data_IF_418280352218
#
_entry.id   IF_418280352218
#
_cell.length_a   1.000
_cell.length_b   1.000
_cell.length_c   1.000
_cell.angle_alpha   90.00
_cell.angle_beta   90.00
_cell.angle_gamma   90.00
#
_symmetry.space_group_name_H-M   'P 1'
#
loop_
_entity.id
_entity.type
_entity.pdbx_description
1 polymer ?
#
# COMPACT_ATOMS: atom_id res chain seq x y z
N UNK A 1 -8.66 10.69 26.22
CA UNK A 1 -9.09 10.88 24.87
C UNK A 1 -10.43 10.52 24.20
N UNK A 2 -10.46 9.01 24.53
CA UNK A 2 -11.84 8.66 24.12
C UNK A 2 -13.05 9.45 24.92
N UNK A 3 -12.89 9.34 26.33
CA UNK A 3 -14.46 9.73 26.93
C UNK A 3 -14.45 11.26 26.66
N UNK A 4 -13.80 12.33 26.04
CA UNK A 4 -13.94 13.46 25.60
C UNK A 4 -14.92 13.54 24.19
N UNK A 5 -14.62 12.32 23.58
CA UNK A 5 -15.15 12.46 22.21
C UNK A 5 -15.97 11.15 22.17
N UNK A 6 -17.68 11.41 22.27
CA UNK A 6 -18.41 10.66 21.87
C UNK A 6 -18.27 9.50 20.70
N UNK A 7 -18.37 10.22 19.53
CA UNK A 7 -18.29 9.62 18.23
C UNK A 7 -16.43 8.66 18.44
N UNK A 8 -15.48 9.08 19.02
CA UNK A 8 -14.62 7.83 18.89
C UNK A 8 -14.68 7.37 19.70
N UNK A 9 -15.57 7.28 20.97
CA UNK A 9 -15.67 6.22 21.85
C UNK A 9 -16.88 4.97 21.29
N UNK A 10 -17.50 5.49 20.72
CA UNK A 10 -18.84 4.32 19.82
C UNK A 10 -17.91 3.74 18.84
N UNK A 11 -16.86 4.12 17.67
CA UNK A 11 -16.14 3.69 16.73
C UNK A 11 -15.16 2.43 17.48
N UNK A 12 -14.79 2.68 18.82
CA UNK A 12 -13.77 2.07 19.22
C UNK A 12 -14.32 0.68 19.76
N UNK A 13 -15.52 1.10 20.46
CA UNK A 13 -16.66 -0.11 21.35
C UNK A 13 -17.08 -0.85 19.71
N UNK A 14 -17.45 -0.20 18.80
CA UNK A 14 -17.41 -0.83 17.33
C UNK A 14 -16.34 -1.51 16.92
N UNK A 15 -15.80 -1.25 16.92
CA UNK A 15 -13.91 -2.21 16.40
C UNK A 15 -13.85 -3.45 17.30
N UNK A 16 -14.25 -2.67 18.75
CA UNK A 16 -13.77 -4.13 19.62
C UNK A 16 -15.28 -4.97 19.83
N UNK A 17 -15.53 -5.03 19.47
CA UNK A 17 -17.10 -6.17 19.20
C UNK A 17 -16.94 -6.28 17.98
N UNK A 18 -16.17 -6.42 17.36
CA UNK A 18 -16.16 -6.93 15.95
C UNK A 18 -15.44 -7.49 15.94
N UNK A 19 -14.12 -7.33 16.68
CA UNK A 19 -13.20 -7.60 16.95
C UNK A 19 -13.18 -9.73 17.86
N UNK A 20 -14.19 -8.64 18.78
CA UNK A 20 -14.58 -9.98 19.48
C UNK A 20 -15.32 -10.68 18.79
N UNK A 21 -16.57 -10.45 17.92
CA UNK A 21 -17.69 -11.17 17.33
C UNK A 21 -16.69 -12.46 16.04
N UNK A 22 -15.56 -11.76 15.65
CA UNK A 22 -14.79 -12.54 14.73
C UNK A 22 -14.10 -13.40 15.73
N UNK A 23 -13.62 -13.39 17.04
CA UNK A 23 -12.81 -14.06 17.53
C UNK A 23 -13.58 -15.20 18.10
N UNK A 24 -14.99 -14.83 18.40
CA UNK A 24 -15.64 -15.77 19.05
C UNK A 24 -16.26 -16.80 17.57
N UNK A 25 -16.91 -16.02 16.27
CA UNK A 25 -17.48 -17.36 15.34
C UNK A 25 -16.19 -18.41 14.79
N UNK A 26 -15.34 -18.13 14.83
CA UNK A 26 -14.08 -18.59 14.15
C UNK A 26 -13.70 -19.80 15.78
N UNK A 27 -13.95 -19.31 16.52
CA UNK A 27 -13.74 -20.78 17.64
C UNK A 27 -15.00 -21.61 18.18
N UNK A 28 -16.39 -21.38 17.60
CA UNK A 28 -17.30 -22.16 18.20
C UNK A 28 -18.07 -22.61 17.01
N UNK A 29 -18.89 -24.12 16.69
CA UNK A 29 -19.70 -24.39 15.68
C UNK A 29 -20.29 -23.29 15.31
N UNK A 30 -20.99 -23.21 13.85
CA UNK A 30 -21.86 -22.36 13.22
C UNK A 30 -23.02 -21.97 14.56
N UNK A 31 -23.67 -20.63 14.38
CA UNK A 31 -24.60 -19.79 15.90
C UNK A 31 -24.73 -19.55 16.77
N UNK A 32 -23.17 -19.38 17.61
CA UNK A 32 -23.05 -18.77 18.47
C UNK A 32 -24.03 -17.30 18.81
N UNK A 33 -25.14 -17.66 19.54
CA UNK A 33 -25.69 -15.85 20.01
C UNK A 33 -24.87 -15.11 20.69
N UNK A 34 -24.05 -15.61 21.81
CA UNK A 34 -23.21 -14.28 21.84
C UNK A 34 -22.48 -13.80 20.73
N UNK A 35 -21.85 -14.47 19.89
CA UNK A 35 -21.12 -13.55 18.34
C UNK A 35 -21.97 -12.78 17.89
N UNK A 36 -23.55 -13.27 17.73
CA UNK A 36 -24.41 -12.49 16.98
C UNK A 36 -25.00 -11.29 17.73
N UNK A 37 -24.57 -11.39 18.89
CA UNK A 37 -25.20 -10.07 20.17
C UNK A 37 -23.76 -9.07 19.75
N UNK A 38 -22.53 -9.47 19.75
CA UNK A 38 -21.27 -9.16 19.57
C UNK A 38 -21.57 -8.14 18.36
N UNK A 39 -22.10 -8.63 17.37
CA UNK A 39 -22.13 -8.24 15.78
C UNK A 39 -22.93 -6.62 16.03
N UNK A 40 -24.22 -7.18 16.34
CA UNK A 40 -25.50 -5.89 16.62
C UNK A 40 -25.01 -5.03 17.91
N UNK A 41 -24.26 -5.33 18.72
CA UNK A 41 -23.32 -4.13 19.62
C UNK A 41 -22.62 -3.19 18.76
N UNK A 42 -21.42 -4.38 17.83
CA UNK A 42 -20.74 -3.62 16.92
C UNK A 42 -21.25 -2.42 15.87
N UNK A 43 -22.43 -2.95 15.23
CA UNK A 43 -23.02 -2.18 14.21
C UNK A 43 -23.73 -1.28 14.92
N UNK A 44 -24.75 -1.03 16.21
CA UNK A 44 -25.35 -0.18 16.47
C UNK A 44 -24.02 0.93 17.21
N UNK A 45 -22.95 0.23 17.83
CA UNK A 45 -21.84 1.43 17.71
C UNK A 45 -21.45 2.28 17.07
N UNK A 46 -21.14 1.81 15.82
CA UNK A 46 -20.69 2.15 14.36
C UNK A 46 -21.62 2.91 14.09
N UNK A 47 -23.06 2.74 13.97
CA UNK A 47 -24.30 3.63 13.37
C UNK A 47 -24.37 5.05 14.58
N UNK A 48 -24.53 4.82 15.76
CA UNK A 48 -24.24 5.67 16.88
C UNK A 48 -23.12 6.85 16.73
N UNK A 49 -21.82 6.36 16.29
CA UNK A 49 -20.68 7.10 15.95
C UNK A 49 -20.67 8.16 14.44
N UNK A 50 -21.26 7.60 13.92
CA UNK A 50 -21.72 8.02 12.51
C UNK A 50 -23.05 9.18 12.72
N UNK A 51 -23.77 8.87 13.81
CA UNK A 51 -25.06 10.31 14.06
C UNK A 51 -23.93 11.29 15.09
N UNK A 52 -23.07 10.70 16.05
CA UNK A 52 -22.73 12.09 16.13
C UNK A 52 -21.85 12.73 15.67
N UNK A 53 -20.90 12.17 14.55
CA UNK A 53 -20.08 12.92 13.52
C UNK A 53 -20.85 13.76 12.85
N UNK A 54 -22.20 13.45 12.19
CA UNK A 54 -22.68 14.01 11.57
C UNK A 54 -23.30 15.31 12.37
N UNK A 55 -23.89 15.01 13.63
CA UNK A 55 -23.87 16.06 14.66
C UNK A 55 -23.39 17.35 14.50
N UNK A 56 -22.01 16.76 14.98
CA UNK A 56 -21.10 18.08 14.92
C UNK A 56 -20.22 18.62 13.60
N UNK A 57 -20.44 17.90 12.44
CA UNK A 57 -20.36 18.31 11.04
C UNK A 57 -21.32 19.42 11.15
N UNK A 58 -22.78 19.08 11.31
CA UNK A 58 -23.99 20.30 11.06
C UNK A 58 -23.79 21.46 12.51
N UNK A 59 -23.59 20.82 13.41
CA UNK A 59 -23.35 22.31 14.53
C UNK A 59 -22.20 23.40 13.95
N UNK A 60 -20.54 22.70 13.59
CA UNK A 60 -19.72 23.21 12.69
C UNK A 60 -20.57 24.07 11.55
N UNK A 61 -21.10 23.88 10.84
CA UNK A 61 -21.74 24.49 9.63
C UNK A 61 -22.44 25.54 10.17
N UNK A 62 -23.31 25.79 10.90
CA UNK A 62 -24.18 26.95 11.93
C UNK A 62 -23.05 27.60 12.52
N UNK A 63 -22.36 27.26 13.40
CA UNK A 63 -21.16 28.40 14.00
C UNK A 63 -20.24 28.39 13.44
N UNK A 64 -19.70 29.56 12.78
CA UNK A 64 -18.71 30.43 11.65
C UNK A 64 -17.56 30.37 12.73
N UNK A 65 -17.38 30.18 13.93
CA UNK A 65 -16.29 30.38 14.76
C UNK A 65 -15.99 29.40 15.79
N UNK A 66 -16.09 27.96 15.02
CA UNK A 66 -15.05 27.29 15.81
C UNK A 66 -13.85 26.90 15.30
N UNK A 67 -12.94 27.34 16.70
CA UNK A 67 -11.40 27.43 16.43
C UNK A 67 -11.02 25.94 16.50
N UNK A 68 -11.12 24.89 16.12
CA UNK A 68 -10.80 23.77 16.26
C UNK A 68 -9.22 23.59 17.15
N UNK A 69 -9.34 22.78 17.94
CA UNK A 69 -7.89 22.60 18.74
C UNK A 69 -7.09 21.48 17.83
N UNK A 70 -5.85 21.13 17.99
CA UNK A 70 -4.86 19.64 17.51
C UNK A 70 -5.56 18.61 18.34
N UNK A 71 -5.97 18.76 19.70
CA UNK A 71 -6.97 17.54 19.93
C UNK A 71 -7.98 17.11 19.44
N UNK A 72 -8.77 18.09 19.06
CA UNK A 72 -10.29 17.61 18.01
C UNK A 72 -9.82 17.00 17.09
N UNK A 73 -9.10 17.79 15.93
CA UNK A 73 -8.48 17.48 14.62
C UNK A 73 -7.31 15.76 14.84
N UNK A 74 -7.09 15.46 15.97
CA UNK A 74 -6.52 14.13 16.34
C UNK A 74 -7.34 13.32 16.62
N UNK A 75 -8.49 13.50 17.27
CA UNK A 75 -9.55 12.69 17.73
C UNK A 75 -10.72 12.59 16.12
N UNK A 76 -10.66 13.40 15.60
CA UNK A 76 -11.31 13.22 14.39
C UNK A 76 -10.41 11.67 13.54
N UNK A 77 -9.31 12.16 13.00
CA UNK A 77 -8.44 11.36 12.27
C UNK A 77 -8.29 10.13 12.86
N UNK A 78 -8.22 9.91 13.89
CA UNK A 78 -8.66 8.74 14.80
C UNK A 78 -9.77 7.99 14.41
N UNK A 79 -10.74 8.79 14.82
CA UNK A 79 -12.35 7.79 14.38
C UNK A 79 -12.25 7.71 13.34
N UNK A 80 -11.59 8.34 11.65
CA UNK A 80 -11.70 7.76 10.52
C UNK A 80 -11.01 6.90 10.88
N UNK A 81 -9.79 6.67 11.30
CA UNK A 81 -8.98 5.31 10.66
C UNK A 81 -9.84 4.28 11.59
N UNK A 82 -10.48 4.53 12.98
CA UNK A 82 -11.02 3.49 13.50
C UNK A 82 -12.64 3.54 12.46
N UNK A 83 -12.94 4.13 11.48
CA UNK A 83 -14.14 3.32 10.91
C UNK A 83 -13.35 2.55 9.23
N UNK A 84 -12.27 2.95 9.14
CA UNK A 84 -11.36 2.25 8.01
C UNK A 84 -11.17 0.45 8.54
N UNK A 85 -10.48 0.82 10.17
CA UNK A 85 -10.02 -0.31 10.34
C UNK A 85 -11.21 -1.44 10.44
N UNK A 86 -12.76 -0.56 10.96
CA UNK A 86 -14.20 -1.71 11.25
C UNK A 86 -14.19 -2.27 9.93
N UNK A 87 -14.03 -1.49 8.73
CA UNK A 87 -14.53 -2.08 7.60
C UNK A 87 -13.47 -3.39 7.30
N UNK A 88 -12.42 -2.73 7.25
CA UNK A 88 -11.26 -4.48 7.17
C UNK A 88 -11.26 -5.31 8.00
N UNK A 89 -11.85 -5.41 9.59
CA UNK A 89 -12.10 -6.19 10.37
C UNK A 89 -13.59 -6.67 9.82
N UNK A 90 -14.35 -6.24 9.20
CA UNK A 90 -15.71 -6.77 9.50
C UNK A 90 -15.34 -7.96 8.05
N UNK A 91 -16.01 -7.78 6.99
CA UNK A 91 -15.21 -7.85 5.86
C UNK A 91 -14.02 -7.68 4.80
N UNK A 92 -13.29 -6.82 4.94
CA UNK A 92 -12.27 -6.13 4.31
C UNK A 92 -13.06 -5.45 2.59
N UNK A 93 -13.99 -5.41 2.29
CA UNK A 93 -14.73 -4.91 1.47
C UNK A 93 -15.59 -3.54 1.71
N UNK A 94 -15.42 -2.97 0.75
CA UNK A 94 -16.46 -1.54 0.14
C UNK A 94 -16.51 -0.70 1.76
N UNK A 95 -16.88 0.61 1.47
CA UNK A 95 -17.04 1.67 2.79
C UNK A 95 -15.61 2.66 2.80
N UNK A 96 -14.41 1.38 3.06
CA UNK A 96 -13.08 1.93 3.55
C UNK A 96 -12.32 3.07 2.99
N UNK A 97 -12.43 2.93 1.64
CA UNK A 97 -12.16 4.11 0.25
C UNK A 97 -12.60 5.59 0.80
N UNK A 98 -14.05 5.26 1.16
CA UNK A 98 -14.44 6.95 1.73
C UNK A 98 -13.94 7.42 2.71
N UNK A 99 -14.18 6.76 3.98
CA UNK A 99 -13.06 7.16 4.88
C UNK A 99 -11.88 7.35 4.84
N UNK A 100 -11.02 6.52 4.07
CA UNK A 100 -9.95 6.50 3.87
C UNK A 100 -9.41 8.23 2.84
N UNK A 101 -10.42 8.78 2.04
CA UNK A 101 -10.23 9.88 1.49
C UNK A 101 -10.90 11.07 1.97
N UNK A 102 -11.81 10.20 3.13
CA UNK A 102 -11.61 11.73 4.49
C UNK A 102 -10.19 11.97 4.93
N UNK A 103 -10.05 10.99 5.52
CA UNK A 103 -8.76 10.86 6.56
C UNK A 103 -7.61 11.62 5.57
N UNK A 104 -7.49 11.61 4.38
CA UNK A 104 -6.48 12.12 3.63
C UNK A 104 -6.79 13.56 3.95
N UNK A 105 -7.84 13.80 3.15
CA UNK A 105 -8.37 15.69 3.75
C UNK A 105 -8.14 16.22 5.08
N UNK A 106 -7.93 15.52 5.85
CA UNK A 106 -7.67 15.68 7.10
C UNK A 106 -6.19 16.19 7.13
N UNK A 107 -5.79 15.11 7.14
CA UNK A 107 -4.37 15.51 6.35
C UNK A 107 -3.41 16.68 5.94
N UNK A 108 -4.46 16.87 4.86
CA UNK A 108 -4.08 18.29 3.97
C UNK A 108 -4.54 19.48 4.62
N UNK A 109 -5.42 19.17 5.65
CA UNK A 109 -5.45 20.73 6.30
C UNK A 109 -4.56 21.16 7.62
N UNK A 110 -3.83 19.74 7.94
CA UNK A 110 -2.73 19.56 8.71
C UNK A 110 -1.36 20.32 7.85
N UNK A 111 -1.43 20.46 6.99
CA UNK A 111 -0.68 20.71 6.01
C UNK A 111 0.14 19.29 5.76
N UNK A 112 -0.01 18.48 6.20
CA UNK A 112 0.75 17.11 5.79
C UNK A 112 0.45 16.40 4.03
N UNK A 113 -0.74 17.17 2.98
CA UNK A 113 -0.99 17.09 2.36
C UNK A 113 -1.35 18.10 1.18
N UNK A 114 -0.65 18.21 0.17
CA UNK A 114 -1.63 19.96 -0.85
C UNK A 114 -3.03 19.51 -1.79
N UNK A 115 -3.39 19.73 -1.59
CA UNK A 115 -4.76 20.21 -2.61
C UNK A 115 -4.27 20.45 -4.14
N UNK A 116 -4.50 20.56 -4.94
CA UNK A 116 -4.44 21.24 -6.21
C UNK A 116 -5.30 22.55 -6.16
N UNK A 117 -4.40 23.80 -5.75
CA UNK A 117 -5.37 24.62 -5.58
C UNK A 117 -5.57 24.70 -7.26
N UNK A 118 -7.11 25.35 -7.37
CA UNK A 118 -7.68 26.00 -8.10
C UNK A 118 -8.01 27.52 -8.27
N UNK A 119 -7.31 28.32 -8.38
CA UNK A 119 -7.81 29.78 -8.10
C UNK A 119 -9.19 30.07 -8.63
N UNK A 120 -9.93 31.48 -8.74
CA UNK A 120 -11.05 31.64 -9.10
C UNK A 120 -10.98 31.78 -10.20
N UNK A 121 -12.51 31.71 -11.12
CA UNK A 121 -12.81 32.63 -12.57
C UNK A 121 -13.01 34.09 -12.23
N UNK A 122 -12.08 34.18 -12.99
CA UNK A 122 -12.79 35.66 -14.10
C UNK A 122 -11.72 36.30 -15.41
N UNK A 123 -12.15 36.54 -16.00
CA UNK A 123 -11.73 37.26 -17.65
C UNK A 123 -10.68 37.09 -18.39
N UNK A 124 -10.92 36.57 -19.27
CA UNK A 124 -9.89 37.12 -20.48
C UNK A 124 -9.39 38.27 -20.65
N UNK A 125 -7.99 38.44 -21.46
CA UNK A 125 -7.54 39.06 -22.43
C UNK A 125 -6.22 38.70 -22.40
N UNK A 126 -5.85 39.01 -23.80
CA UNK A 126 -4.55 38.94 -24.31
C UNK A 126 -3.35 39.26 -23.75
N UNK A 127 -2.12 38.93 -24.33
CA UNK A 127 -1.47 39.18 -24.66
C UNK A 127 0.14 38.62 -24.72
N UNK A 128 0.80 37.57 -25.40
CA UNK A 128 2.18 37.73 -25.90
C UNK A 128 3.03 36.40 -25.39
N UNK A 129 3.45 35.53 -26.25
CA UNK A 129 4.91 35.45 -26.21
C UNK A 129 5.74 34.81 -25.06
N UNK A 130 5.89 33.83 -24.33
CA UNK A 130 7.12 33.24 -24.36
C UNK A 130 6.91 31.86 -24.26
N UNK A 131 7.93 30.93 -25.11
CA UNK A 131 8.17 29.44 -25.22
C UNK A 131 8.58 28.85 -24.19
N UNK A 132 7.94 27.90 -23.30
CA UNK A 132 8.27 27.20 -21.94
C UNK A 132 7.96 25.69 -22.63
N UNK A 133 9.07 24.89 -22.66
CA UNK A 133 8.97 23.30 -23.68
C UNK A 133 8.13 22.48 -22.54
N UNK A 134 7.46 21.60 -22.27
CA UNK A 134 6.80 20.65 -21.46
C UNK A 134 7.45 19.97 -20.60
N UNK A 135 7.14 20.33 -19.20
CA UNK A 135 7.79 19.69 -18.22
C UNK A 135 8.52 18.23 -17.77
N UNK A 136 9.19 18.44 -17.68
CA UNK A 136 10.21 17.23 -17.68
C UNK A 136 10.77 17.59 -15.96
N UNK A 137 10.33 18.54 -15.38
CA UNK A 137 9.91 18.85 -13.91
C UNK A 137 9.24 17.52 -12.92
N UNK A 138 8.68 17.36 -13.13
CA UNK A 138 7.52 16.42 -12.46
C UNK A 138 7.61 14.91 -12.02
N UNK A 139 8.64 14.41 -13.01
CA UNK A 139 9.26 13.09 -12.99
C UNK A 139 10.61 13.34 -12.17
N UNK A 140 11.20 14.28 -12.54
CA UNK A 140 12.53 14.38 -12.03
C UNK A 140 12.15 14.36 -10.42
N UNK A 141 11.41 15.42 -9.91
CA UNK A 141 11.03 15.59 -8.75
C UNK A 141 10.73 14.03 -7.65
N UNK A 142 9.94 12.98 -8.32
CA UNK A 142 9.61 12.12 -8.40
C UNK A 142 10.92 10.77 -7.83
N UNK A 143 11.71 11.05 -8.54
CA UNK A 143 13.18 10.45 -8.77
C UNK A 143 14.54 11.19 -7.54
N UNK A 144 13.98 12.13 -6.91
CA UNK A 144 14.94 12.94 -6.20
C UNK A 144 15.04 11.47 -5.03
N UNK A 145 16.12 11.04 -4.71
CA UNK A 145 16.67 10.34 -3.71
C UNK A 145 16.32 11.14 -2.32
N UNK A 146 14.98 10.27 -1.48
CA UNK A 146 15.08 10.68 -0.39
C UNK A 146 15.91 9.85 0.82
N UNK A 147 16.78 10.42 0.99
CA UNK A 147 18.03 9.86 1.89
C UNK A 147 17.06 10.59 3.09
N UNK A 148 17.15 9.27 3.93
CA UNK A 148 17.38 9.73 5.35
C UNK A 148 18.78 9.66 5.62
N UNK A 149 18.93 11.27 5.73
CA UNK A 149 20.30 11.55 6.26
C UNK A 149 20.23 12.18 7.27
N UNK A 150 19.28 11.41 8.41
CA UNK A 150 20.41 11.37 9.70
C UNK A 150 19.37 10.18 9.98
N UNK A 151 20.30 9.17 10.91
CA UNK A 151 19.71 7.60 11.73
C UNK A 151 18.96 8.71 12.72
N UNK A 152 17.85 7.99 13.03
CA UNK A 152 17.10 8.26 14.28
C UNK A 152 17.65 9.82 14.89
N UNK A 153 17.37 10.88 13.89
CA UNK A 153 16.76 11.93 15.27
C UNK A 153 15.99 11.71 16.15
N UNK A 154 16.42 11.27 17.21
CA UNK A 154 15.63 11.29 18.60
C UNK A 154 14.82 12.92 18.52
N UNK A 155 13.73 12.61 18.26
CA UNK A 155 13.01 13.76 18.17
C UNK A 155 12.76 13.54 19.79
N UNK A 156 13.14 15.20 20.23
CA UNK A 156 12.79 15.46 22.00
C UNK A 156 11.46 15.13 22.65
N UNK A 157 10.85 14.59 21.81
CA UNK A 157 9.22 14.81 22.44
C UNK A 157 8.88 13.66 21.88
N UNK A 158 8.32 12.85 23.18
CA UNK A 158 7.49 11.26 23.26
C UNK A 158 6.62 11.52 22.33
N UNK A 159 6.74 9.73 21.36
CA UNK A 159 5.52 8.94 21.07
C UNK A 159 4.38 9.53 21.26
N UNK A 160 2.98 10.08 20.14
CA UNK A 160 1.81 9.97 21.48
C UNK A 160 1.26 9.26 20.46
N UNK A 161 -0.56 8.48 20.56
CA UNK A 161 -1.50 7.57 19.80
C UNK A 161 -1.37 8.49 18.46
N UNK A 162 -1.65 10.01 18.26
CA UNK A 162 -1.46 10.70 17.18
C UNK A 162 -0.36 10.72 16.14
N UNK A 163 1.10 10.42 16.57
CA UNK A 163 2.08 10.07 15.56
C UNK A 163 1.38 8.27 14.75
N UNK A 164 1.38 7.37 15.58
CA UNK A 164 0.81 6.29 15.10
C UNK A 164 -0.33 6.05 14.16
N UNK A 165 -1.31 6.64 15.01
CA UNK A 165 -2.91 7.14 14.01
C UNK A 165 -2.11 8.04 12.52
N UNK A 166 -1.38 9.21 12.36
CA UNK A 166 -1.31 9.75 10.80
C UNK A 166 -0.44 8.48 10.56
N UNK A 167 0.67 7.71 11.03
CA UNK A 167 1.69 7.18 9.96
C UNK A 167 0.91 5.94 9.73
N UNK A 168 -0.36 5.06 10.19
CA UNK A 168 -1.44 4.14 10.09
C UNK A 168 -1.88 4.99 9.03
N UNK A 169 -2.56 6.11 8.63
CA UNK A 169 -3.42 6.50 8.10
C UNK A 169 -2.54 6.55 6.18
N UNK A 170 -1.35 7.34 6.89
CA UNK A 170 -0.23 7.58 5.48
C UNK A 170 0.14 6.00 4.86
N UNK A 171 0.23 5.52 5.46
CA UNK A 171 0.66 3.69 5.14
C UNK A 171 -1.08 3.17 4.14
N UNK A 172 -1.71 3.28 4.94
CA UNK A 172 -3.06 3.08 4.24
C UNK A 172 -3.25 3.36 3.10
N UNK A 173 -3.44 4.63 2.96
CA UNK A 173 -2.92 5.46 1.15
C UNK A 173 -1.77 4.97 0.52
N UNK A 174 -0.41 4.66 1.29
CA UNK A 174 0.08 4.32 0.21
C UNK A 174 -0.01 2.81 -0.62
N UNK A 175 -0.19 1.88 0.91
CA UNK A 175 -0.86 0.34 -0.24
C UNK A 175 -1.62 0.76 -0.80
N UNK A 176 -2.66 1.37 -0.42
CA UNK A 176 -4.21 1.57 -2.08
C UNK A 176 -3.39 2.37 -2.95
N UNK A 177 -2.74 3.23 -2.98
CA UNK A 177 -1.68 3.70 -4.14
C UNK A 177 -1.38 2.29 -4.72
N UNK A 178 -0.82 1.69 -4.17
CA UNK A 178 0.43 0.83 -4.79
C UNK A 178 -0.57 -0.23 -5.35
N UNK A 179 -1.71 -0.43 -4.72
CA UNK A 179 -2.58 -1.70 -5.90
C UNK A 179 -3.57 -0.97 -6.48
N UNK A 180 -3.47 0.01 -6.58
CA UNK A 180 -3.97 0.77 -7.31
C UNK A 180 -3.39 1.10 -8.87
N UNK A 181 -1.89 0.94 -8.20
CA UNK A 181 -1.28 1.10 -9.27
C UNK A 181 -0.90 -0.50 -10.54
N UNK A 182 -0.94 -1.22 -9.39
CA UNK A 182 -0.84 -2.42 -10.33
C UNK A 182 -2.37 -3.20 -11.31
N UNK A 183 -3.36 -2.79 -10.39
CA UNK A 183 -4.50 -3.03 -11.31
C UNK A 183 -5.09 -2.45 -12.16
N UNK A 184 -5.53 -1.19 -12.44
CA UNK A 184 -5.70 -0.08 -13.17
C UNK A 184 -5.57 -0.08 -14.58
N UNK A 185 -6.15 -0.30 -15.41
CA UNK A 185 -5.87 0.31 -16.87
C UNK A 185 -6.19 1.26 -17.49
N UNK A 186 -5.56 2.48 -17.24
CA UNK A 186 -6.17 3.86 -17.45
C UNK A 186 -7.21 4.16 -16.72
N UNK A 187 -8.21 5.60 -16.54
CA UNK A 187 -8.93 6.09 -15.99
C UNK A 187 -10.37 5.68 -16.46
N UNK A 188 -11.33 4.68 -15.60
CA UNK A 188 -12.77 3.99 -16.27
C UNK A 188 -12.67 5.36 -15.10
N UNK A 189 -13.49 6.91 -15.97
CA UNK A 189 -14.55 7.65 -15.41
C UNK A 189 -14.92 7.00 -13.90
N UNK A 190 -14.40 7.79 -12.08
CA UNK A 190 -14.65 7.47 -11.10
C UNK A 190 -16.28 7.48 -11.58
N UNK A 191 -16.84 6.18 -11.15
CA UNK A 191 -18.30 5.78 -10.71
C UNK A 191 -18.92 7.26 -10.08
N UNK A 192 -20.42 7.78 -11.65
CA UNK A 192 -20.76 8.68 -11.25
C UNK A 192 -21.41 8.89 -9.89
N UNK A 193 -21.35 9.00 -8.75
CA UNK A 193 -21.58 9.39 -7.68
C UNK A 193 -21.70 11.14 -7.73
N UNK A 194 -22.84 11.97 -8.46
CA UNK A 194 -23.35 13.21 -7.89
C UNK A 194 -23.16 13.63 -6.94
N UNK A 195 -21.67 13.76 -6.18
CA UNK A 195 -21.17 14.31 -4.81
C UNK A 195 -20.35 15.05 -5.22
N UNK A 196 -20.35 16.85 -4.86
CA UNK A 196 -19.64 18.05 -4.97
C UNK A 196 -17.87 17.65 -5.68
N UNK A 197 -17.69 18.33 -6.74
CA UNK A 197 -16.21 18.40 -7.02
C UNK A 197 -15.18 18.46 -6.43
N UNK A 198 -15.45 18.84 -4.83
CA UNK A 198 -13.67 19.02 -3.61
C UNK A 198 -13.76 17.86 -3.63
N UNK A 199 -14.54 16.71 -4.11
CA UNK A 199 -14.42 15.36 -3.12
C UNK A 199 -13.70 14.36 -4.20
N UNK A 200 -13.43 14.49 -5.32
CA UNK A 200 -12.48 13.67 -6.72
C UNK A 200 -10.73 14.05 -6.89
N UNK A 201 -10.23 15.09 -5.96
CA UNK A 201 -9.22 15.36 -6.63
C UNK A 201 -7.83 14.63 -5.69
N UNK A 202 -7.33 13.84 -6.28
CA UNK A 202 -5.93 13.23 -6.03
C UNK A 202 -5.06 13.72 -4.75
N UNK A 203 -5.16 13.68 -3.35
CA UNK A 203 -4.32 14.32 -2.62
C UNK A 203 -2.46 13.87 -3.17
N UNK A 204 -1.77 15.08 -3.30
CA UNK A 204 -0.62 15.57 -3.78
C UNK A 204 0.00 15.57 -1.99
N UNK A 205 0.64 14.27 -1.78
CA UNK A 205 1.28 14.13 -0.85
C UNK A 205 3.14 14.75 -0.52
N UNK A 206 3.79 15.34 0.10
CA UNK A 206 5.26 16.04 0.04
C UNK A 206 5.93 14.23 0.53
N UNK A 207 6.41 14.10 -0.26
CA UNK A 207 7.58 12.53 0.90
C UNK A 207 8.35 13.08 1.22
N UNK A 208 8.33 14.35 1.64
CA UNK A 208 10.38 14.23 2.80
C UNK A 208 8.71 14.84 4.00
N UNK A 209 7.43 14.84 3.78
CA UNK A 209 7.04 15.04 5.01
C UNK A 209 6.23 13.52 5.43
N UNK A 210 5.96 12.69 4.55
CA UNK A 210 5.59 11.45 4.42
C UNK A 210 6.88 10.73 5.38
N UNK A 211 7.88 10.59 4.33
CA UNK A 211 9.00 9.84 5.09
C UNK A 211 9.78 10.65 6.49
N UNK A 212 8.95 11.86 7.10
CA UNK A 212 9.07 12.24 8.19
C UNK A 212 8.52 11.06 9.26
N UNK A 213 7.10 11.26 8.90
CA UNK A 213 5.87 10.72 10.09
C UNK A 213 6.31 9.51 10.12
N UNK A 214 6.29 8.63 8.72
CA UNK A 214 6.76 6.82 8.58
C UNK A 214 8.04 6.90 9.62
N UNK A 215 9.08 7.67 9.71
CA UNK A 215 10.70 7.30 10.57
C UNK A 215 10.07 7.14 11.81
N UNK A 216 9.68 8.17 12.12
CA UNK A 216 9.44 8.40 13.58
C UNK A 216 8.77 7.03 14.09
N UNK A 217 7.60 6.40 13.70
CA UNK A 217 6.84 5.17 14.15
C UNK A 217 6.96 4.16 13.30
N UNK A 218 8.19 3.78 12.84
CA UNK A 218 8.73 2.87 12.08
C UNK A 218 9.10 1.11 13.20
N UNK A 219 10.02 1.81 14.17
CA UNK A 219 9.89 0.85 15.34
C UNK A 219 8.82 0.02 15.23
N UNK A 220 7.70 0.56 15.60
CA UNK A 220 6.18 -0.14 16.43
C UNK A 220 5.21 0.37 15.12
N UNK A 221 5.54 0.36 13.88
CA UNK A 221 4.76 0.74 12.97
C UNK A 221 3.50 -0.74 12.73
N UNK A 222 2.25 -0.42 12.24
CA UNK A 222 1.29 -1.13 11.83
C UNK A 222 1.50 -2.41 11.12
N UNK A 223 2.57 -2.04 9.73
CA UNK A 223 2.57 -3.22 9.04
C UNK A 223 4.37 -3.01 8.89
N UNK A 224 4.88 -2.87 9.86
CA UNK A 224 5.94 -3.58 10.01
C UNK A 224 7.42 -2.92 9.01
N UNK A 225 6.82 -2.61 7.63
CA UNK A 225 7.71 -2.01 6.58
C UNK A 225 8.49 -1.25 6.75
N UNK A 226 9.73 -1.46 6.72
CA UNK A 226 10.81 0.19 7.28
C UNK A 226 10.27 1.31 5.97
N UNK A 227 10.39 2.61 6.57
CA UNK A 227 10.17 3.84 6.10
C UNK A 227 10.68 3.86 4.94
N UNK A 228 11.98 4.17 4.58
CA UNK A 228 12.52 4.27 3.66
C UNK A 228 11.85 3.28 2.51
N UNK A 229 11.77 1.65 2.40
CA UNK A 229 11.79 1.26 1.49
C UNK A 229 9.57 1.57 1.46
N UNK A 230 8.82 2.13 2.39
CA UNK A 230 7.30 2.69 2.10
C UNK A 230 7.49 3.77 1.21
N UNK A 231 8.70 4.63 1.25
CA UNK A 231 8.34 5.94 0.36
C UNK A 231 8.67 5.30 -1.00
N UNK A 232 9.57 3.99 -1.52
CA UNK A 232 9.77 3.84 -2.39
C UNK A 232 8.77 3.33 -2.77
N UNK A 233 7.69 2.22 -2.67
CA UNK A 233 6.37 2.30 -3.30
C UNK A 233 5.52 3.39 -3.33
N UNK A 234 5.66 4.67 -2.54
CA UNK A 234 4.81 5.34 -3.01
C UNK A 234 5.27 6.13 -3.98
N UNK A 235 6.65 6.27 -4.37
CA UNK A 235 7.21 6.90 -5.99
C UNK A 235 7.02 5.78 -6.74
N UNK A 236 7.02 4.76 -6.54
CA UNK A 236 6.85 3.67 -7.69
C UNK A 236 5.29 3.96 -7.88
N UNK A 237 4.51 3.74 -7.26
CA UNK A 237 2.52 3.94 -7.38
C UNK A 237 2.85 5.49 -8.11
N UNK A 238 3.09 6.16 -8.07
CA UNK A 238 2.87 7.81 -8.55
C UNK A 238 3.45 7.84 -9.69
N UNK A 239 4.45 7.21 -9.97
CA UNK A 239 5.36 7.08 -11.23
C UNK A 239 4.23 6.34 -12.33
N UNK A 240 3.79 5.25 -12.02
CA UNK A 240 2.92 4.04 -12.69
C UNK A 240 2.08 4.70 -13.14
N UNK A 241 1.29 5.60 -11.95
CA UNK A 241 -0.49 6.30 -12.02
C UNK A 241 0.11 7.80 -13.30
N UNK A 242 0.95 8.75 -13.38
CA UNK A 242 1.91 9.50 -13.48
C UNK A 242 1.82 9.23 -15.05
N UNK A 243 2.39 8.00 -15.54
CA UNK A 243 2.77 7.09 -16.95
C UNK A 243 1.51 7.10 -17.65
N UNK A 244 0.42 6.61 -16.42
CA UNK A 244 -1.02 6.17 -17.12
C UNK A 244 -2.05 7.32 -18.08
N UNK A 245 -2.00 8.43 -16.87
CA UNK A 245 -2.82 9.32 -17.41
C UNK A 245 -1.73 10.88 -18.07
N UNK A 246 -1.03 10.87 -18.15
CA UNK A 246 -0.19 11.65 -18.72
C UNK A 246 -0.20 11.90 -20.42
N UNK A 247 -0.82 13.04 -20.80
CA UNK A 247 -1.00 13.23 -22.36
C UNK A 247 0.49 13.32 -23.06
N UNK A 248 1.35 13.12 -22.42
CA UNK A 248 2.81 13.86 -22.73
C UNK A 248 3.73 12.34 -22.60
N UNK A 249 3.84 10.90 -22.60
CA UNK A 249 3.80 10.11 -22.13
C UNK A 249 5.44 9.82 -22.44
N UNK A 250 6.29 10.58 -21.69
CA UNK A 250 7.66 10.31 -22.15
C UNK A 250 8.34 8.97 -22.81
N UNK A 251 9.39 9.08 -23.63
CA UNK A 251 10.28 8.07 -24.18
C UNK A 251 10.55 6.59 -22.96
N UNK A 252 10.43 5.85 -24.14
CA UNK A 252 9.75 4.02 -22.90
C UNK A 252 11.43 3.74 -22.38
N UNK A 253 12.53 4.72 -23.21
CA UNK A 253 14.05 4.41 -21.95
C UNK A 253 13.43 5.32 -20.73
N UNK A 254 13.16 6.66 -20.39
CA UNK A 254 13.36 7.55 -19.53
C UNK A 254 12.08 6.94 -18.85
N UNK A 255 11.35 6.10 -19.27
CA UNK A 255 10.61 5.19 -18.05
C UNK A 255 10.81 4.45 -17.76
N UNK A 256 11.65 3.24 -18.08
CA UNK A 256 12.32 2.10 -17.70
C UNK A 256 13.34 3.04 -17.16
N UNK A 257 14.44 3.71 -17.09
CA UNK A 257 15.39 4.71 -16.19
C UNK A 257 14.86 5.03 -14.86
N UNK A 258 13.83 5.54 -14.59
CA UNK A 258 12.88 5.98 -13.45
C UNK A 258 12.75 4.52 -12.40
N UNK A 259 12.36 3.83 -13.52
CA UNK A 259 11.82 2.40 -12.37
C UNK A 259 13.02 1.43 -12.36
N UNK A 260 14.50 1.35 -12.64
CA UNK A 260 15.57 0.81 -12.69
C UNK A 260 15.98 1.79 -11.51
N UNK A 261 16.48 3.36 -11.50
CA UNK A 261 16.80 3.98 -10.21
C UNK A 261 16.01 3.46 -8.86
N UNK A 262 15.01 2.87 -8.92
CA UNK A 262 13.94 3.06 -7.51
C UNK A 262 14.41 1.45 -7.23
N UNK A 263 14.64 0.54 -8.19
CA UNK A 263 15.34 -0.93 -8.36
C UNK A 263 16.83 -0.56 -8.02
N UNK A 264 17.72 0.22 -7.94
CA UNK A 264 19.01 0.08 -7.34
C UNK A 264 18.41 0.56 -6.17
N UNK A 265 17.83 1.40 -5.78
CA UNK A 265 17.72 2.18 -4.45
C UNK A 265 17.12 1.41 -3.70
N UNK A 266 16.23 0.45 -3.95
CA UNK A 266 15.68 -0.30 -2.74
C UNK A 266 16.55 -1.63 -2.74
N UNK A 267 17.38 -1.72 -3.24
CA UNK A 267 18.21 -2.73 -3.30
C UNK A 267 19.20 -2.20 -2.45
N UNK A 268 20.09 -1.25 -2.58
CA UNK A 268 21.02 -0.43 -1.55
C UNK A 268 20.33 -0.36 0.02
N UNK A 269 18.91 -0.69 -0.41
CA UNK A 269 18.72 -0.67 2.19
C UNK A 269 19.57 -1.40 2.81
N UNK A 270 19.94 -0.77 3.45
CA UNK A 270 21.08 -1.35 4.76
C UNK A 270 19.68 -2.21 5.47
N UNK A 271 19.74 -3.31 5.40
CA UNK A 271 18.69 -4.61 6.33
C UNK A 271 19.35 -4.43 7.98
N UNK A 272 20.87 -4.57 7.65
CA UNK A 272 21.31 -4.74 9.35
C UNK A 272 21.43 -3.13 10.03
N UNK A 273 21.68 -2.56 9.46
CA UNK A 273 21.57 -1.16 10.13
C UNK A 273 20.37 -0.61 10.53
N UNK A 274 19.30 -0.64 9.94
CA UNK A 274 17.73 -0.72 10.05
C UNK A 274 17.33 -1.29 11.31
N UNK A 275 17.59 -2.73 11.26
CA UNK A 275 17.63 -3.54 11.83
C UNK A 275 17.99 -3.33 13.57
N UNK A 276 19.11 -3.23 13.47
CA UNK A 276 19.78 -2.74 14.96
C UNK A 276 19.60 -1.09 15.43
N UNK A 277 18.90 -0.42 14.57
CA UNK A 277 18.58 0.82 14.73
C UNK A 277 17.55 0.76 15.66
N UNK A 278 16.49 0.04 14.97
CA UNK A 278 14.75 0.13 15.64
C UNK A 278 15.38 -0.84 17.14
N UNK A 279 15.89 -2.10 16.65
CA UNK A 279 16.31 -2.90 17.89
C UNK A 279 17.14 -1.97 19.15
N UNK A 280 17.87 -1.00 18.99
CA UNK A 280 18.33 -0.32 19.92
C UNK A 280 16.82 0.80 20.53
N UNK A 281 15.99 1.23 19.60
CA UNK A 281 14.94 2.31 19.80
C UNK A 281 14.61 1.28 20.62
N UNK A 282 13.93 0.08 20.81
CA UNK A 282 12.87 -1.07 21.12
C UNK A 282 13.42 -1.02 22.94
N UNK A 283 14.99 -0.89 22.80
CA UNK A 283 16.04 -1.26 24.18
C UNK A 283 15.65 -0.14 24.47
N UNK A 284 15.58 1.41 24.17
CA UNK A 284 15.61 2.30 24.89
C UNK A 284 14.47 2.33 25.47
N UNK A 285 13.02 2.06 25.00
CA UNK A 285 12.11 2.15 25.23
C UNK A 285 11.63 1.02 26.54
N UNK A 286 12.22 -0.14 26.39
CA UNK A 286 11.63 -1.34 27.06
C UNK A 286 12.34 -1.78 27.88
N UNK A 287 13.49 -1.38 27.95
CA UNK A 287 15.02 -1.36 29.23
C UNK A 287 15.36 -2.94 28.84
N UNK A 288 14.70 -3.97 28.05
CA UNK A 288 15.64 -5.30 27.58
C UNK A 288 16.63 -5.36 26.10
N UNK A 289 17.55 -6.51 26.05
CA UNK A 289 17.89 -6.56 24.33
C UNK A 289 16.94 -7.74 24.37
N UNK A 290 16.80 -8.13 23.38
CA UNK A 290 15.46 -9.30 22.74
C UNK A 290 16.71 -9.57 21.40
N UNK A 291 17.26 -10.41 21.22
CA UNK A 291 18.12 -10.98 20.35
C UNK A 291 17.07 -11.62 19.36
N UNK A 292 15.96 -12.04 19.67
CA UNK A 292 14.97 -13.30 18.79
C UNK A 292 14.66 -12.08 18.19
N UNK A 293 14.11 -9.99 18.39
CA UNK A 293 13.53 -9.28 18.29
C UNK A 293 14.67 -8.96 16.77
N UNK A 294 15.77 -8.72 16.98
CA UNK A 294 16.80 -8.07 16.24
C UNK A 294 16.58 -9.19 14.87
N UNK A 295 16.92 -10.25 15.04
CA UNK A 295 16.29 -11.68 14.29
C UNK A 295 15.30 -11.36 13.55
N UNK A 296 14.11 -11.25 14.29
CA UNK A 296 13.19 -11.07 13.24
C UNK A 296 12.93 -10.09 12.69
N UNK A 297 13.39 -8.39 12.88
CA UNK A 297 13.48 -7.62 12.39
C UNK A 297 14.18 -7.20 11.26
N UNK A 298 15.87 -8.03 10.90
CA UNK A 298 16.25 -8.29 10.07
C UNK A 298 15.64 -8.97 8.65
N UNK A 299 14.46 -10.27 9.11
CA UNK A 299 13.69 -11.26 8.29
C UNK A 299 12.86 -10.11 7.23
N UNK A 300 12.06 -9.70 8.94
CA UNK A 300 11.10 -8.75 8.13
C UNK A 300 11.50 -7.47 7.17
N UNK A 301 13.02 -6.91 7.06
CA UNK A 301 13.27 -6.08 6.54
C UNK A 301 13.72 -6.62 5.19
N UNK A 302 14.40 -7.64 5.11
CA UNK A 302 14.81 -8.71 4.06
C UNK A 302 13.50 -8.65 2.99
N UNK A 303 12.46 -9.63 3.57
CA UNK A 303 11.28 -9.46 3.23
C UNK A 303 10.87 -8.21 2.47
N UNK A 304 10.59 -7.33 3.50
CA UNK A 304 10.36 -6.17 2.47
C UNK A 304 11.06 -5.74 1.57
N UNK A 305 12.15 -5.57 1.12
CA UNK A 305 13.34 -4.97 0.60
C UNK A 305 13.30 -5.79 -0.76
N UNK A 306 12.93 -6.97 -1.24
CA UNK A 306 12.47 -8.06 -1.71
C UNK A 306 11.37 -7.82 -2.00
N UNK A 307 10.15 -7.80 -1.44
CA UNK A 307 8.61 -7.17 -1.81
C UNK A 307 8.68 -5.89 -2.79
N UNK A 308 9.23 -4.79 -2.16
CA UNK A 308 9.52 -3.90 -2.97
C UNK A 308 9.92 -3.61 -4.29
N UNK A 309 11.04 -4.67 -4.64
CA UNK A 309 11.82 -4.84 -5.75
C UNK A 309 10.99 -5.51 -6.82
N UNK A 310 9.94 -6.86 -5.89
CA UNK A 310 9.25 -7.37 -6.70
C UNK A 310 8.00 -6.86 -7.37
N UNK A 311 7.34 -5.94 -6.82
CA UNK A 311 6.27 -4.69 -6.79
C UNK A 311 7.01 -3.81 -8.47
N UNK A 312 7.48 -3.36 -8.18
CA UNK A 312 8.58 -2.77 -9.17
C UNK A 312 8.73 -3.35 -10.33
N UNK A 313 9.08 -4.74 -10.33
CA UNK A 313 9.12 -5.95 -11.68
C UNK A 313 7.63 -5.64 -11.86
N UNK A 314 6.66 -6.17 -11.05
CA UNK A 314 5.15 -6.19 -11.42
C UNK A 314 4.60 -5.22 -12.38
N UNK A 315 4.83 -4.05 -11.55
CA UNK A 315 4.28 -2.83 -12.51
C UNK A 315 4.61 -2.37 -13.56
N UNK A 316 6.02 -2.40 -13.82
CA UNK A 316 6.95 -2.72 -14.89
C UNK A 316 7.32 -4.26 -15.78
N UNK A 317 6.67 -4.52 -16.32
CA UNK A 317 7.26 -5.69 -16.95
C UNK A 317 8.21 -6.06 -17.72
N UNK A 318 8.19 -5.21 -18.59
CA UNK A 318 9.55 -5.18 -19.37
C UNK A 318 10.66 -4.44 -18.73
N UNK A 319 10.79 -4.18 -17.86
CA UNK A 319 12.28 -3.67 -17.46
C UNK A 319 13.14 -4.81 -17.19
N UNK A 320 12.84 -5.96 -16.80
CA UNK A 320 13.92 -7.69 -16.97
C UNK A 320 14.16 -7.37 -18.23
N UNK A 321 13.42 -7.13 -19.08
CA UNK A 321 13.83 -7.40 -20.80
C UNK A 321 14.70 -6.34 -20.80
N UNK A 322 14.20 -5.36 -20.99
CA UNK A 322 15.45 -3.51 -20.50
C UNK A 322 16.95 -3.86 -20.19
N UNK A 323 16.40 -4.59 -18.78
CA UNK A 323 18.03 -4.95 -18.44
C UNK A 323 19.34 -5.85 -18.76
N UNK A 324 18.14 -7.24 -19.30
CA UNK A 324 18.79 -8.07 -19.88
C UNK A 324 19.48 -7.51 -21.31
N UNK A 325 18.66 -6.55 -22.16
CA UNK A 325 19.30 -5.70 -23.13
C UNK A 325 20.34 -4.71 -23.34
N UNK A 326 20.56 -4.22 -21.92
CA UNK A 326 21.61 -3.41 -22.29
C UNK A 326 22.82 -4.19 -21.08
N UNK A 327 23.22 -4.79 -20.48
CA UNK A 327 24.29 -6.08 -20.48
C UNK A 327 24.52 -6.24 -21.33
N UNK A 328 23.53 -6.82 -22.18
CA UNK A 328 23.99 -7.74 -23.86
C UNK A 328 24.83 -6.33 -24.47
N UNK A 329 24.34 -5.60 -24.43
CA UNK A 329 24.81 -4.35 -25.70
C UNK A 329 25.96 -3.51 -24.78
N UNK A 330 26.60 -4.24 -23.63
CA UNK A 330 27.98 -3.34 -22.52
C UNK A 330 27.30 -1.91 -22.62
N UNK A 331 26.24 -1.28 -22.55
CA UNK A 331 26.28 0.00 -22.22
C UNK A 331 26.27 0.58 -20.63
N UNK A 332 26.30 0.03 -20.03
CA UNK A 332 26.58 -0.23 -18.09
C UNK A 332 27.36 -1.29 -18.05
N UNK A 333 28.32 -1.09 -16.76
CA UNK A 333 28.97 -2.10 -16.22
C UNK A 333 28.03 -3.36 -15.44
N UNK A 334 27.88 -4.39 -15.79
CA UNK A 334 27.36 -5.74 -15.19
C UNK A 334 26.92 -5.55 -13.19
N UNK A 335 28.22 -4.91 -12.96
CA UNK A 335 27.98 -4.33 -11.72
C UNK A 335 27.40 -3.52 -11.15
N UNK A 336 26.94 -2.66 -12.05
CA UNK A 336 25.82 -1.28 -11.65
C UNK A 336 24.16 -2.44 -11.71
N UNK A 337 23.93 -3.21 -12.37
CA UNK A 337 22.16 -4.04 -12.28
C UNK A 337 22.08 -4.16 -11.02
N UNK A 338 21.20 -4.16 -10.77
CA UNK A 338 20.22 -4.77 -9.70
C UNK A 338 20.56 -5.90 -9.64
N UNK A 339 20.90 -6.80 -8.39
CA UNK A 339 21.42 -8.13 -8.71
C UNK A 339 20.50 -9.26 -8.66
N UNK A 340 19.20 -9.01 -8.26
CA UNK A 340 18.05 -10.55 -8.15
C UNK A 340 17.22 -9.48 -9.80
N UNK A 341 17.73 -10.41 -10.80
CA UNK A 341 16.71 -9.76 -12.29
C UNK A 341 15.65 -10.08 -12.30
N UNK A 342 14.57 -11.23 -11.62
CA UNK A 342 13.37 -12.05 -11.83
C UNK A 342 12.93 -11.82 -10.57
N UNK A 343 11.44 -11.81 -10.98
CA UNK A 343 10.15 -12.07 -10.11
C UNK A 343 10.11 -13.66 -9.55
N UNK A 344 10.50 -14.77 -9.76
CA UNK A 344 11.02 -15.67 -10.05
C UNK A 344 12.24 -15.86 -8.04
N UNK A 345 12.97 -15.53 -8.64
CA UNK A 345 14.44 -15.07 -7.38
C UNK A 345 13.77 -14.19 -6.50
N UNK A 346 13.14 -12.88 -6.41
CA UNK A 346 12.19 -12.10 -5.40
C UNK A 346 11.22 -12.96 -4.74
N UNK A 347 10.60 -13.56 -5.44
CA UNK A 347 9.40 -14.59 -4.56
C UNK A 347 10.34 -15.84 -3.88
N UNK A 348 10.92 -16.53 -4.26
CA UNK A 348 12.18 -17.51 -3.64
C UNK A 348 12.64 -16.91 -2.33
N UNK A 349 13.04 -15.36 -2.22
CA UNK A 349 14.00 -14.65 -1.34
C UNK A 349 12.93 -14.42 -0.40
N UNK A 350 11.99 -13.82 -1.34
CA UNK A 350 10.70 -13.86 0.20
C UNK A 350 9.74 -15.07 0.72
N UNK A 351 9.61 -15.72 0.37
CA UNK A 351 9.41 -17.30 1.14
C UNK A 351 10.72 -17.75 1.95
N UNK A 352 11.94 -17.80 1.51
CA UNK A 352 12.83 -18.16 2.61
C UNK A 352 12.59 -17.01 3.68
N UNK A 353 12.96 -15.75 3.29
CA UNK A 353 12.66 -14.82 4.41
C UNK A 353 11.89 -15.50 5.38
N UNK A 354 10.66 -15.25 4.89
CA UNK A 354 9.41 -15.35 5.49
C UNK A 354 9.35 -17.12 6.72
N UNK A 355 9.79 -17.50 6.17
CA UNK A 355 10.01 -19.24 7.04
C UNK A 355 10.74 -19.38 8.26
N UNK A 356 11.64 -17.84 8.25
CA UNK A 356 12.26 -17.55 9.71
C UNK A 356 11.56 -16.60 10.73
N UNK A 357 9.87 -16.30 9.96
CA UNK A 357 8.83 -15.62 10.79
C UNK A 357 8.25 -16.74 10.97
N UNK A 358 8.00 -17.27 12.65
CA UNK A 358 7.01 -18.29 12.95
C UNK A 358 5.97 -17.14 12.99
N UNK A 359 4.76 -18.32 12.72
CA UNK A 359 3.37 -17.51 13.49
C UNK A 359 3.27 -17.42 14.78
N UNK A 360 4.48 -17.40 15.84
CA UNK A 360 4.02 -17.07 17.43
C UNK A 360 4.93 -15.69 17.62
N UNK A 361 5.56 -15.08 16.00
CA UNK A 361 6.65 -13.76 16.57
C UNK A 361 5.00 -12.93 16.01
N UNK A 362 5.38 -12.05 17.38
CA UNK A 362 4.01 -10.43 16.71
C UNK A 362 4.04 -10.11 15.27
N UNK A 363 5.38 -10.44 14.81
CA UNK A 363 5.63 -9.61 13.69
C UNK A 363 4.81 -10.53 11.98
N UNK A 364 4.08 -12.21 12.53
CA UNK A 364 3.69 -12.77 12.02
C UNK A 364 2.67 -11.71 10.90
N UNK A 365 1.86 -11.33 11.41
CA UNK A 365 0.15 -11.12 11.33
C UNK A 365 0.83 -9.39 10.20
N UNK A 366 1.72 -8.91 9.86
CA UNK A 366 2.41 -7.73 9.54
C UNK A 366 3.10 -8.37 8.42
N UNK A 367 3.40 -9.30 7.84
CA UNK A 367 3.82 -9.79 6.25
C UNK A 367 3.19 -9.95 5.50
N UNK A 368 1.31 -9.29 5.84
CA UNK A 368 -0.05 -9.88 4.31
C UNK A 368 0.67 -9.04 3.09
N UNK A 369 1.29 -7.68 2.74
CA UNK A 369 1.38 -7.09 1.73
C UNK A 369 2.89 -8.23 0.81
N UNK A 370 3.98 -8.16 1.60
CA UNK A 370 4.89 -9.31 1.00
C UNK A 370 4.47 -10.28 0.26
N UNK A 371 3.26 -11.26 1.33
CA UNK A 371 2.77 -12.52 0.98
C UNK A 371 1.73 -12.35 -0.04
N UNK A 372 1.33 -11.18 -0.21
CA UNK A 372 0.29 -10.97 -1.35
C UNK A 372 0.85 -10.94 -2.40
N UNK A 373 1.78 -9.73 -2.81
CA UNK A 373 2.68 -9.81 -3.44
C UNK A 373 3.28 -10.86 -4.17
N UNK A 374 4.17 -12.11 -3.49
CA UNK A 374 4.53 -13.43 -4.12
C UNK A 374 3.35 -14.55 -4.09
N UNK A 375 1.90 -13.87 -3.84
CA UNK A 375 0.74 -14.73 -4.73
C UNK A 375 0.78 -14.47 -5.27
N UNK A 376 0.43 -12.68 -6.23
CA UNK A 376 0.28 -12.41 -7.33
C UNK A 376 1.09 -13.08 -8.74
N UNK A 377 2.51 -12.86 -8.26
CA UNK A 377 3.58 -13.42 -9.00
C UNK A 377 2.91 -15.50 -9.10
N UNK A 378 2.43 -15.97 -7.99
CA UNK A 378 2.38 -17.20 -7.75
C UNK A 378 2.07 -18.04 -9.37
N UNK A 379 3.26 -18.67 -10.15
CA UNK A 379 2.72 -19.55 -11.01
C UNK A 379 2.61 -20.89 -10.39
N UNK A 380 2.91 -22.01 -9.28
CA UNK A 380 3.15 -22.94 -9.54
C UNK A 380 2.22 -23.55 -8.38
N UNK A 381 1.52 -24.42 -8.12
CA UNK A 381 0.55 -24.58 -7.23
C UNK A 381 0.98 -24.69 -5.71
N UNK A 382 2.45 -24.90 -5.50
CA UNK A 382 2.90 -25.13 -4.28
C UNK A 382 3.06 -23.76 -3.81
N UNK A 383 3.66 -22.65 -4.29
CA UNK A 383 3.68 -21.43 -4.39
C UNK A 383 2.00 -20.35 -3.67
N UNK A 384 0.86 -21.37 -4.44
CA UNK A 384 -0.23 -20.78 -4.51
C UNK A 384 -0.77 -21.64 -2.94
N UNK A 385 -0.64 -22.89 -2.56
CA UNK A 385 -0.93 -23.57 -1.82
C UNK A 385 -0.33 -22.96 -0.36
N UNK A 386 1.25 -22.13 -0.14
CA UNK A 386 1.74 -21.61 0.58
C UNK A 386 1.27 -20.30 0.81
N UNK A 387 1.11 -19.76 -0.30
CA UNK A 387 0.45 -18.41 0.32
C UNK A 387 -0.78 -18.24 1.10
N UNK A 388 -1.22 -19.40 0.73
CA UNK A 388 -3.37 -19.70 1.21
C UNK A 388 -2.65 -19.97 2.25
N UNK A 389 -1.88 -21.20 2.77
CA UNK A 389 -1.78 -21.32 3.88
C UNK A 389 -1.19 -20.50 5.23
N UNK A 390 -0.44 -19.92 4.93
CA UNK A 390 -0.01 -18.40 5.30
C UNK A 390 -0.74 -17.56 5.70
N UNK A 391 -1.49 -17.09 4.91
CA UNK A 391 -2.59 -16.26 5.07
C UNK A 391 -4.19 -16.68 5.78
N UNK A 392 -4.37 -17.70 5.66
CA UNK A 392 -5.06 -18.78 6.57
C UNK A 392 -3.96 -18.89 8.05
N UNK A 393 -3.66 -19.28 8.76
CA UNK A 393 -2.58 -18.91 9.69
C UNK A 393 -2.70 -17.81 10.05
N UNK A 394 -2.85 -16.91 9.00
CA UNK A 394 -2.53 -15.38 9.83
C UNK A 394 -4.09 -14.86 10.38
N UNK A 395 -5.30 -15.72 9.65
CA UNK A 395 -6.90 -15.03 9.55
C UNK A 395 -7.24 -16.05 10.86
N UNK A 396 -6.47 -17.04 11.04
CA UNK A 396 -6.64 -18.39 12.76
C UNK A 396 -6.25 -17.13 14.11
N UNK A 397 -5.31 -16.67 13.56
CA UNK A 397 -4.90 -15.25 14.72
C UNK A 397 -5.61 -14.13 15.03
N UNK A 398 -5.77 -13.35 13.81
CA UNK A 398 -6.67 -12.40 13.80
C UNK A 398 -7.33 -12.22 12.38
N UNK A 399 -8.71 -13.08 13.27
CA UNK A 399 -9.70 -13.15 11.99
C UNK A 399 -10.30 -11.76 11.04
N UNK A 400 -9.99 -11.26 10.83
CA UNK A 400 -9.92 -10.01 10.14
C UNK A 400 -10.82 -10.43 8.37
N UNK A 401 -11.17 -9.76 8.26
CA UNK A 401 -12.13 -10.12 6.65
C UNK A 401 -11.31 -9.52 5.32
N UNK A 402 -10.48 -8.55 5.98
CA UNK A 402 -9.34 -8.11 4.86
C UNK A 402 -8.62 -9.43 4.02
N UNK A 403 -8.42 -10.15 5.25
CA UNK A 403 -7.31 -12.08 4.62
C UNK A 403 -8.49 -12.66 3.59
N UNK A 404 -9.33 -12.66 4.11
CA UNK A 404 -10.48 -13.86 3.53
C UNK A 404 -10.44 -12.82 2.12
N UNK A 405 -11.16 -11.61 1.98
CA UNK A 405 -10.76 -10.76 0.46
C UNK A 405 -9.65 -10.84 -0.35
N UNK A 406 -8.46 -10.62 0.67
CA UNK A 406 -6.94 -10.74 -0.13
C UNK A 406 -6.73 -12.21 -0.84
N UNK A 407 -7.00 -13.45 -0.26
CA UNK A 407 -7.13 -14.45 -0.87
C UNK A 407 -8.16 -15.10 -1.85
N UNK A 408 -9.28 -14.34 -1.73
CA UNK A 408 -10.49 -14.19 -2.98
C UNK A 408 -9.77 -13.69 -4.07
N UNK A 409 -9.17 -12.58 -3.20
CA UNK A 409 -8.84 -11.58 -4.77
C UNK A 409 -7.18 -12.30 -5.36
N UNK A 410 -6.31 -13.14 -4.87
CA UNK A 410 -5.53 -14.02 -5.12
C UNK A 410 -6.09 -15.00 -6.33
N UNK A 411 -7.02 -15.62 -5.53
CA UNK A 411 -7.77 -16.69 -6.82
C UNK A 411 -8.73 -16.38 -7.95
N UNK A 412 -9.20 -14.96 -8.08
CA UNK A 412 -9.21 -14.73 -9.13
C UNK A 412 -8.32 -14.02 -10.13
N UNK A 413 -7.16 -14.02 -9.52
CA UNK A 413 -5.92 -13.35 -10.00
C UNK A 413 -5.34 -14.25 -10.94
N UNK A 414 -5.51 -15.56 -10.29
CA UNK A 414 -4.57 -17.08 -10.91
C UNK A 414 -5.34 -17.54 -11.63
N UNK A 415 -7.03 -17.17 -11.46
CA UNK A 415 -7.90 -17.77 -12.80
C UNK A 415 -7.91 -17.28 -14.14
N UNK A 416 -7.70 -15.64 -14.03
CA UNK A 416 -7.16 -14.89 -15.55
C UNK A 416 -5.71 -15.07 -15.63
N UNK A 417 -4.93 -15.48 -15.47
CA UNK A 417 -3.86 -16.18 -15.38
C UNK A 417 -3.56 -17.26 -16.25
N UNK A 418 -4.53 -18.20 -15.83
CA UNK A 418 -4.31 -19.60 -15.85
C UNK A 418 -5.18 -20.06 -17.36
N UNK A 419 -6.33 -18.93 -17.45
CA UNK A 419 -7.36 -18.77 -18.43
C UNK A 419 -6.07 -17.90 -19.81
N UNK A 420 -5.20 -16.91 -19.62
CA UNK A 420 -4.38 -16.88 -20.81
C UNK A 420 -3.81 -17.59 -20.95
N UNK A 421 -3.22 -18.77 -20.32
CA UNK A 421 -2.38 -19.02 -20.60
C UNK A 421 -2.88 -20.59 -21.50
N UNK A 422 -4.21 -21.34 -21.20
CA UNK A 422 -4.86 -21.78 -21.96
C UNK A 422 -5.46 -21.38 -23.08
N UNK A 423 -5.46 -19.87 -23.53
CA UNK A 423 -6.12 -19.31 -24.98
C UNK A 423 -4.66 -19.31 -26.11
N UNK A 424 -3.43 -19.03 -25.52
CA UNK A 424 -2.72 -19.03 -26.43
C UNK A 424 -2.63 -20.47 -27.17
N UNK A 425 -2.59 -21.45 -25.79
CA UNK A 425 -2.86 -23.14 -26.62
C UNK A 425 -3.58 -23.39 -27.88
N UNK A 426 -4.80 -22.82 -27.33
CA UNK A 426 -6.04 -22.92 -28.68
C UNK A 426 -5.43 -22.50 -30.14
N UNK A 427 -4.61 -21.25 -30.11
CA UNK A 427 -4.70 -20.88 -31.16
C UNK A 427 -3.44 -20.78 -31.84
N UNK A 428 -2.38 -21.64 -31.17
CA UNK A 428 -1.17 -23.06 -31.75
C UNK A 428 -1.14 -24.08 -32.40
N UNK A 429 -2.32 -24.47 -31.73
CA UNK A 429 -3.31 -25.99 -32.94
C UNK A 429 -3.81 -25.89 -34.19
N UNK A 430 -4.27 -24.71 -34.72
CA UNK A 430 -4.52 -24.35 -35.51
C UNK A 430 -3.79 -23.64 -36.79
N UNK A 431 -2.82 -24.19 -37.39
CA UNK A 431 -2.08 -24.34 -38.44
C UNK A 431 -0.65 -24.87 -38.77
N UNK A 432 -0.46 -26.08 -39.55
CA UNK A 432 0.95 -26.60 -39.61
C UNK A 432 0.92 -26.16 -40.67
N UNK A 433 1.86 -24.88 -40.72
CA UNK A 433 3.30 -24.53 -41.32
C UNK A 433 3.74 -22.68 -41.13
N UNK A 434 4.92 -23.30 -40.86
CA UNK A 434 6.64 -22.70 -41.47
C UNK A 434 7.99 -22.69 -40.28
N UNK A 435 8.67 -23.04 -40.45
CA UNK A 435 9.98 -23.65 -39.96
C UNK A 435 10.91 -21.65 -40.12
N UNK A 436 10.64 -21.39 -38.57
CA UNK A 436 11.12 -19.84 -38.35
C UNK A 436 11.94 -20.09 -37.32
N UNK A 437 13.52 -19.69 -37.22
CA UNK A 437 14.08 -19.53 -36.14
C UNK A 437 14.19 -19.39 -34.81
N UNK A 438 14.81 -20.24 -34.29
CA UNK A 438 14.51 -19.50 -32.59
C UNK A 438 15.27 -18.64 -32.29
N UNK A 439 14.76 -17.45 -32.29
CA UNK A 439 15.50 -16.50 -31.08
C UNK A 439 14.47 -15.75 -30.57
N UNK A 440 13.35 -16.27 -30.41
CA UNK A 440 12.09 -14.88 -29.52
C UNK A 440 11.32 -15.74 -28.61
N UNK A 441 11.90 -16.04 -27.43
CA UNK A 441 11.76 -16.77 -26.29
C UNK A 441 11.83 -16.31 -25.27
N UNK A 442 11.42 -14.78 -24.78
CA UNK A 442 11.13 -14.44 -23.69
C UNK A 442 10.18 -12.93 -22.91
N UNK A 443 9.17 -12.39 -24.30
CA UNK A 443 7.98 -11.43 -24.21
C UNK A 443 6.85 -12.06 -23.51
N UNK A 444 6.44 -13.54 -23.64
CA UNK A 444 5.36 -14.10 -23.50
C UNK A 444 4.79 -14.09 -22.09
N UNK A 445 5.49 -13.81 -20.82
CA UNK A 445 5.39 -13.60 -19.68
C UNK A 445 4.26 -12.23 -19.25
N UNK A 446 4.41 -11.08 -20.08
CA UNK A 446 3.83 -9.61 -19.69
C UNK A 446 2.27 -9.47 -20.19
N UNK A 447 2.29 -10.73 -21.09
CA UNK A 447 0.34 -10.49 -21.56
C UNK A 447 -0.38 -10.57 -20.43
N UNK A 448 -0.38 -11.65 -19.30
CA UNK A 448 -1.21 -11.98 -18.60
C UNK A 448 -0.99 -10.38 -17.37
N UNK A 449 -0.44 -9.99 -17.50
CA UNK A 449 -0.11 -8.78 -16.46
C UNK A 449 -0.91 -7.42 -17.25
N UNK A 450 -0.96 -7.29 -18.37
CA UNK A 450 -2.04 -6.41 -19.02
C UNK A 450 -3.27 -6.54 -18.75
N UNK A 451 -3.89 -8.18 -18.29
CA UNK A 451 -4.72 -8.58 -18.18
C UNK A 451 -5.26 -8.44 -16.82
N UNK A 452 -4.26 -8.26 -15.81
CA UNK A 452 -4.86 -7.48 -14.30
C UNK A 452 -5.27 -6.32 -14.51
N UNK A 453 -5.04 -5.37 -15.08
CA UNK A 453 -5.36 -3.99 -15.44
C UNK A 453 -6.73 -3.85 -15.84
N UNK A 454 -7.65 -4.08 -14.87
CA UNK A 454 -9.02 -4.00 -15.02
C UNK A 454 -9.76 -4.66 -13.61
N UNK A 455 -9.04 -5.23 -13.23
CA UNK A 455 -9.58 -6.16 -11.72
C UNK A 455 -9.54 -4.92 -11.19
N UNK A 456 -11.22 -5.10 -10.43
CA UNK A 456 -11.45 -4.76 -9.28
C UNK A 456 -11.31 -5.34 -7.81
N UNK A 457 -10.02 -4.33 -7.38
CA UNK A 457 -10.39 -4.77 -6.04
C UNK A 457 -10.78 -3.84 -5.20
N UNK A 458 -12.06 -4.28 -4.35
CA UNK A 458 -12.31 -3.79 -3.24
C UNK A 458 -11.63 -3.85 -2.20
N UNK A 459 -10.71 -4.32 -1.59
CA UNK A 459 -10.00 -4.64 -0.71
C UNK A 459 -9.07 -4.15 0.05
N UNK A 460 -8.91 -3.32 0.58
CA UNK A 460 -7.51 -2.94 1.06
C UNK A 460 -6.72 -3.96 1.94
N UNK A 461 -4.99 -4.29 1.07
CA UNK A 461 -4.48 -4.91 1.85
C UNK A 461 -2.89 -4.45 2.40
N UNK A 462 -2.92 -4.48 3.62
CA UNK A 462 -1.99 -3.47 4.90
C UNK A 462 -1.27 -4.55 5.40
#
# INVERSE_FOLDING_TARGET
>A
MSQAYSYLQHIIIGVSAVHYYNAIRYATSEHSPVAQNALIDALHARQIAIQDLIALIQERRVDNRHTETQADQDALLATVLFFVNFTLIDSGKDGWKDHLTVAGRLLSIHGLATMPFSLPQQHEQQLLLNTLSPSTSDLASLLVPTMPQKPFEVASEPLTACDYVTSDTVAYFIWNSALQSLVSSSPSLLPSFHTLGYAAQPLKWDVSKVMRILSRTEANSYHSCPAFLMGIVLRVAWITQYLKTGNNIPPTTARMDAYLQLLKEAESFDIQAWAAGVSTHMFGILGAVNEHELRSRYHIAATYRAAVCLYILLVAPGLPAEIRRRIRLGLEDPASFPSLPTTEDLAATIFQQLSFIPKTSPLFKYTLWPVFLTGVDAVTDTHRLWVVERMSAMRDLCPWGFLTSAMETLAEIWKLRDSAIRGEKKDETGSPNEVAEADELDDDGSDWLARLRGLKIDCLIV
#
